data_IF_867058259207
#
_entry.id   IF_867058259207
#
_cell.length_a   1.000
_cell.length_b   1.000
_cell.length_c   1.000
_cell.angle_alpha   90.00
_cell.angle_beta   90.00
_cell.angle_gamma   90.00
#
_symmetry.space_group_name_H-M   'P 1'
#
loop_
_entity.id
_entity.type
_entity.pdbx_description
1 polymer ?
#
# COMPACT_ATOMS: atom_id res chain seq x y z
N UNK A 1 7.65 0.90 22.55
CA UNK A 1 7.96 1.24 21.67
C UNK A 1 7.46 -0.54 20.95
N UNK A 2 6.61 -0.76 19.89
CA UNK A 2 6.56 -1.95 18.86
C UNK A 2 7.88 -2.14 18.23
N UNK A 3 8.69 -3.16 18.57
CA UNK A 3 9.77 -4.14 17.65
C UNK A 3 8.90 -4.81 16.40
N UNK A 4 9.30 -4.61 15.20
CA UNK A 4 8.80 -5.11 14.23
C UNK A 4 9.60 -5.72 13.31
N UNK A 5 9.56 -7.59 13.53
CA UNK A 5 10.24 -8.58 12.90
C UNK A 5 9.34 -8.91 11.62
N UNK A 6 10.38 -9.56 10.57
CA UNK A 6 10.10 -10.03 9.38
C UNK A 6 10.68 -10.86 8.97
N UNK A 7 9.99 -12.36 8.60
CA UNK A 7 10.90 -13.37 7.83
C UNK A 7 11.41 -13.04 6.60
N UNK A 8 12.47 -13.64 5.91
CA UNK A 8 13.11 -14.04 4.93
C UNK A 8 12.85 -15.12 4.35
N UNK A 9 12.26 -15.29 3.65
CA UNK A 9 12.21 -16.77 2.56
C UNK A 9 13.00 -16.38 1.37
N UNK A 10 12.85 -18.16 0.69
CA UNK A 10 13.71 -17.93 -0.83
C UNK A 10 15.16 -17.75 -0.84
N UNK A 11 15.74 -18.06 0.57
CA UNK A 11 17.04 -17.99 0.20
C UNK A 11 18.24 -19.10 0.04
N UNK A 12 17.28 -19.80 -0.24
CA UNK A 12 17.68 -21.27 -0.55
C UNK A 12 17.94 -21.37 -1.97
N UNK A 13 17.09 -20.67 -2.95
CA UNK A 13 17.19 -20.62 -4.54
C UNK A 13 17.95 -19.92 -4.64
N UNK A 14 18.63 -18.31 -4.03
CA UNK A 14 20.04 -17.71 -4.41
C UNK A 14 21.29 -18.65 -3.96
N UNK A 15 21.56 -17.89 -2.75
CA UNK A 15 22.94 -18.27 -2.66
C UNK A 15 22.89 -19.22 -1.10
N UNK A 16 22.09 -19.72 -0.77
CA UNK A 16 21.96 -20.51 0.34
C UNK A 16 21.74 -19.54 1.71
N UNK A 17 21.56 -20.23 3.09
CA UNK A 17 21.85 -19.96 4.32
C UNK A 17 23.33 -19.78 4.72
N UNK A 18 24.53 -20.44 4.55
CA UNK A 18 25.50 -20.74 5.18
C UNK A 18 26.26 -19.31 5.09
N UNK A 19 26.04 -18.07 4.52
CA UNK A 19 26.64 -17.34 4.29
C UNK A 19 25.87 -15.61 4.99
N UNK A 20 24.84 -16.11 5.68
CA UNK A 20 23.52 -15.67 6.51
C UNK A 20 24.06 -15.66 8.03
N UNK A 21 24.65 -14.33 8.85
CA UNK A 21 25.04 -14.59 9.72
C UNK A 21 23.87 -13.63 10.99
N UNK A 22 23.80 -13.73 12.24
CA UNK A 22 23.15 -13.10 13.16
C UNK A 22 23.80 -11.31 12.92
N UNK A 23 23.52 -10.52 12.91
CA UNK A 23 23.95 -9.31 13.33
C UNK A 23 23.76 -8.53 11.95
N UNK A 24 24.06 -8.96 10.81
CA UNK A 24 24.14 -8.21 9.43
C UNK A 24 23.10 -7.18 9.09
N UNK A 25 23.41 -6.27 8.10
CA UNK A 25 22.55 -5.66 7.89
C UNK A 25 21.78 -5.94 6.24
N UNK A 26 20.67 -5.60 6.14
CA UNK A 26 20.24 -6.12 5.04
C UNK A 26 18.95 -4.85 4.22
N UNK A 27 19.28 -4.68 3.16
CA UNK A 27 18.22 -3.66 2.36
C UNK A 27 17.45 -3.97 1.78
N UNK A 28 16.04 -3.70 2.07
CA UNK A 28 14.90 -4.12 1.88
C UNK A 28 14.38 -3.22 0.42
N UNK A 29 13.70 -3.64 -0.43
CA UNK A 29 13.13 -2.76 -1.68
C UNK A 29 11.68 -3.09 -2.23
N UNK A 30 11.00 -2.24 -1.80
CA UNK A 30 9.42 -2.69 -2.82
C UNK A 30 10.13 -3.19 -4.16
N UNK A 31 8.98 -4.14 -4.35
CA UNK A 31 9.00 -4.69 -6.25
C UNK A 31 7.67 -5.16 -6.74
N UNK A 32 7.03 -3.99 -6.95
CA UNK A 32 5.75 -3.34 -7.44
C UNK A 32 5.71 -3.73 -8.49
N UNK A 33 6.53 -3.95 -9.45
CA UNK A 33 6.30 -4.78 -10.88
C UNK A 33 6.50 -6.10 -11.14
N UNK A 34 6.41 -6.81 -9.58
CA UNK A 34 6.81 -8.53 -9.86
C UNK A 34 5.77 -9.12 -10.41
N UNK A 35 5.36 -9.77 -11.31
CA UNK A 35 4.27 -10.86 -12.07
C UNK A 35 3.78 -11.19 -11.09
N UNK A 36 3.80 -11.97 -10.11
CA UNK A 36 2.89 -12.69 -8.68
C UNK A 36 2.67 -11.71 -7.78
N UNK A 37 2.90 -10.81 -7.09
CA UNK A 37 2.30 -10.29 -6.10
C UNK A 37 3.13 -8.74 -6.29
N UNK A 38 1.89 -8.20 -6.52
CA UNK A 38 2.31 -6.28 -6.45
C UNK A 38 2.72 -5.81 -5.23
N UNK A 39 2.86 -6.53 -3.95
CA UNK A 39 2.93 -6.03 -2.13
C UNK A 39 4.61 -7.01 -2.17
N UNK A 40 5.38 -7.21 -3.43
CA UNK A 40 6.68 -8.27 -2.84
C UNK A 40 7.47 -6.98 -2.73
N UNK A 41 8.21 -7.73 -1.40
CA UNK A 41 9.43 -6.80 -0.75
C UNK A 41 10.59 -7.92 -1.22
N UNK A 42 11.80 -7.39 -2.17
CA UNK A 42 12.38 -7.85 -2.07
C UNK A 42 13.78 -7.58 -1.31
N UNK A 43 14.23 -8.45 -0.47
CA UNK A 43 15.89 -8.25 0.10
C UNK A 43 16.96 -8.34 -0.28
N UNK A 44 17.80 -8.13 0.01
CA UNK A 44 19.04 -7.29 -0.60
C UNK A 44 19.89 -7.08 0.26
N UNK A 45 21.27 -7.82 0.53
CA UNK A 45 22.46 -8.05 1.55
C UNK A 45 23.48 -6.72 0.63
N UNK A 46 24.43 -5.95 1.04
CA UNK A 46 25.57 -5.42 1.24
C UNK A 46 26.57 -6.54 0.22
N UNK A 47 26.93 -5.71 -1.31
CA UNK A 47 28.26 -6.81 -1.41
C UNK A 47 27.24 -8.23 -2.44
N UNK A 48 26.23 -8.86 -2.12
CA UNK A 48 25.87 -9.98 -2.42
C UNK A 48 24.91 -9.52 -3.45
N UNK A 49 24.24 -8.56 -3.24
CA UNK A 49 22.82 -8.06 -3.89
C UNK A 49 21.87 -9.41 -3.53
N UNK A 50 20.57 -10.02 -4.23
CA UNK A 50 19.38 -10.16 -3.94
C UNK A 50 19.48 -11.68 -3.47
N UNK A 51 18.95 -11.50 -1.96
CA UNK A 51 19.06 -12.96 -1.22
C UNK A 51 17.76 -13.60 -1.25
N UNK A 52 16.73 -12.59 -1.13
CA UNK A 52 15.20 -13.69 -1.06
C UNK A 52 13.93 -12.44 -0.79
N UNK A 53 12.72 -12.63 -0.26
CA UNK A 53 11.71 -11.98 -0.49
C UNK A 53 11.16 -12.51 1.23
N UNK A 54 10.41 -10.69 1.67
CA UNK A 54 9.96 -11.33 2.89
C UNK A 54 8.54 -12.25 2.84
N UNK A 55 8.56 -13.11 3.64
CA UNK A 55 7.28 -14.28 3.57
C UNK A 55 5.75 -13.27 4.03
N UNK A 56 5.18 -13.51 2.52
CA UNK A 56 3.70 -13.24 3.15
C UNK A 56 2.75 -13.65 3.34
N UNK A 57 3.07 -15.18 3.28
CA UNK A 57 1.92 -16.14 4.00
C UNK A 57 2.22 -16.66 5.64
N UNK A 58 0.82 -16.78 6.25
CA UNK A 58 1.02 -17.20 7.59
C UNK A 58 2.09 -17.97 8.17
N UNK A 59 1.77 -19.53 6.76
CA UNK A 59 2.23 -20.64 6.91
C UNK A 59 4.16 -20.24 6.87
N UNK A 60 4.72 -19.26 6.35
CA UNK A 60 6.12 -19.04 6.07
C UNK A 60 6.45 -17.84 6.74
N UNK A 61 5.56 -17.63 7.63
CA UNK A 61 5.56 -16.14 8.61
C UNK A 61 5.90 -16.41 10.20
N UNK A 62 7.65 -16.37 10.71
CA UNK A 62 7.85 -17.21 11.62
C UNK A 62 7.71 -16.28 13.09
N UNK A 63 6.63 -17.03 14.35
CA UNK A 63 6.63 -16.55 15.26
C UNK A 63 5.29 -15.12 14.87
N UNK A 64 5.85 -13.94 16.04
CA UNK A 64 4.88 -12.80 15.89
C UNK A 64 5.69 -11.71 14.41
N UNK A 65 5.83 -12.30 13.48
CA UNK A 65 6.59 -11.63 12.42
C UNK A 65 5.58 -10.86 11.73
N UNK A 66 6.06 -9.73 11.10
CA UNK A 66 5.08 -8.96 10.01
C UNK A 66 5.18 -10.03 8.94
N UNK A 67 4.01 -10.34 8.10
CA UNK A 67 4.02 -10.67 6.33
C UNK A 67 4.13 -9.30 5.59
N UNK A 68 4.43 -9.73 4.13
CA UNK A 68 5.14 -8.67 3.13
C UNK A 68 4.08 -7.57 3.10
N UNK A 69 2.45 -8.14 2.87
CA UNK A 69 1.56 -7.11 2.93
C UNK A 69 1.77 -5.98 3.77
N UNK A 70 1.32 -6.42 5.15
CA UNK A 70 1.41 -5.15 6.09
C UNK A 70 2.72 -4.92 6.60
N UNK A 71 3.81 -5.44 5.99
CA UNK A 71 4.74 -4.50 6.23
C UNK A 71 5.01 -3.20 5.06
N UNK A 72 4.53 -3.97 4.08
CA UNK A 72 4.69 -2.87 2.82
C UNK A 72 3.71 -1.34 2.80
N UNK A 73 3.06 -1.25 3.92
CA UNK A 73 2.26 -0.49 4.71
C UNK A 73 3.16 0.79 5.11
N UNK A 74 4.29 -0.38 5.94
CA UNK A 74 4.67 0.81 6.88
C UNK A 74 6.15 0.87 6.59
N UNK A 75 6.33 0.82 5.50
CA UNK A 75 7.93 0.51 4.95
C UNK A 75 7.87 2.01 3.52
N UNK A 76 9.01 2.74 3.51
CA UNK A 76 9.17 3.46 2.33
C UNK A 76 9.38 2.23 1.05
N UNK A 77 9.64 2.66 -0.16
CA UNK A 77 10.81 2.56 -1.26
C UNK A 77 11.23 1.55 -0.88
N UNK A 78 12.21 1.86 0.42
CA UNK A 78 13.48 1.61 1.00
C UNK A 78 13.60 1.82 2.13
N UNK A 79 13.82 0.17 2.84
CA UNK A 79 14.23 0.36 4.23
C UNK A 79 15.38 -0.40 4.46
N UNK A 80 15.94 -0.41 6.25
CA UNK A 80 16.82 -1.64 6.30
C UNK A 80 16.27 -1.89 7.72
N UNK A 81 16.98 -3.50 7.70
CA UNK A 81 16.79 -4.38 8.65
C UNK A 81 18.09 -4.85 9.60
N UNK A 82 18.06 -5.78 9.98
CA UNK A 82 18.91 -6.71 10.39
C UNK A 82 18.58 -7.79 10.96
N UNK A 83 19.68 -9.01 10.51
CA UNK A 83 19.88 -10.52 10.68
C UNK A 83 19.47 -10.79 12.55
N UNK A 84 18.60 -11.22 12.79
CA UNK A 84 18.43 -12.03 14.95
C UNK A 84 19.06 -13.26 14.40
N UNK A 85 18.34 -14.37 13.74
CA UNK A 85 18.23 -15.66 14.18
C UNK A 85 18.03 -15.96 12.76
N UNK A 86 18.75 -16.92 12.15
CA UNK A 86 19.27 -18.09 11.00
C UNK A 86 18.16 -19.04 11.43
N UNK A 87 17.50 -19.89 11.12
CA UNK A 87 16.38 -20.82 11.40
C UNK A 87 16.36 -21.39 9.96
N UNK A 88 16.23 -22.63 10.13
CA UNK A 88 16.30 -24.01 8.62
C UNK A 88 14.87 -23.46 8.43
N UNK A 89 13.90 -23.08 8.47
CA UNK A 89 12.74 -22.78 7.64
C UNK A 89 12.61 -21.10 7.20
N UNK A 90 13.52 -20.68 7.89
CA UNK A 90 13.63 -18.74 7.53
C UNK A 90 14.22 -18.06 8.08
N UNK A 91 15.19 -16.37 7.98
CA UNK A 91 15.54 -15.55 8.48
C UNK A 91 14.63 -14.94 9.38
N UNK A 92 15.12 -14.90 10.69
CA UNK A 92 14.16 -13.82 11.37
C UNK A 92 15.06 -12.47 11.16
N UNK A 93 14.13 -11.14 11.11
CA UNK A 93 15.08 -9.98 10.61
C UNK A 93 14.23 -8.85 11.97
N UNK A 94 14.78 -8.23 12.23
CA UNK A 94 14.22 -6.59 12.95
C UNK A 94 14.18 -5.68 11.99
N UNK A 95 13.29 -4.82 12.06
CA UNK A 95 13.65 -4.02 10.98
C UNK A 95 13.76 -2.81 11.73
N UNK A 96 14.47 -1.54 10.92
CA UNK A 96 15.53 -0.30 11.66
C UNK A 96 13.95 0.56 11.30
N UNK A 97 13.98 1.54 13.00
CA UNK A 97 13.40 2.65 12.84
C UNK A 97 13.52 3.21 12.08
N UNK A 98 14.48 3.59 11.92
CA UNK A 98 14.79 5.32 10.70
C UNK A 98 13.96 4.69 9.22
N UNK A 99 13.77 3.87 8.82
CA UNK A 99 12.79 3.07 7.42
C UNK A 99 11.65 3.02 7.47
N UNK A 100 10.94 3.42 8.31
CA UNK A 100 9.60 3.55 8.07
C UNK A 100 9.12 5.05 8.29
N UNK A 101 7.86 4.81 7.40
CA UNK A 101 7.16 5.72 6.66
C UNK A 101 6.98 7.06 7.75
N UNK A 102 7.43 8.04 8.19
CA UNK A 102 6.98 9.18 9.23
C UNK A 102 5.44 9.57 8.44
N UNK A 103 4.70 9.20 9.22
CA UNK A 103 3.66 10.10 8.62
C UNK A 103 3.53 11.51 9.15
N UNK A 104 3.68 12.51 7.72
CA UNK A 104 3.42 13.65 7.77
C UNK A 104 2.47 14.27 8.86
N UNK A 105 2.26 14.47 10.24
CA UNK A 105 0.77 15.14 10.39
C UNK A 105 0.73 16.44 9.83
N UNK A 106 0.62 16.53 8.78
CA UNK A 106 -0.33 17.68 8.14
C UNK A 106 -1.68 17.62 8.90
N UNK A 107 -1.60 18.30 9.85
CA UNK A 107 -2.59 19.09 10.36
C UNK A 107 -3.06 19.98 9.90
N UNK A 108 -3.42 20.38 9.01
CA UNK A 108 -3.52 21.78 8.45
C UNK A 108 -4.32 22.32 9.56
N UNK A 109 -3.74 23.39 9.97
CA UNK A 109 -4.97 24.24 10.75
C UNK A 109 -5.69 25.32 10.08
N UNK A 110 -7.17 24.48 9.88
CA UNK A 110 -7.58 25.79 9.03
C UNK A 110 -7.31 27.36 10.09
N UNK A 111 -7.09 28.47 9.07
CA UNK A 111 -7.08 29.58 9.16
C UNK A 111 -8.92 29.92 9.40
N UNK A 112 -8.62 30.40 10.78
CA UNK A 112 -9.81 31.06 11.24
C UNK A 112 -9.50 32.36 10.42
N UNK A 113 -10.74 32.75 9.28
CA UNK A 113 -10.76 33.45 8.65
C UNK A 113 -11.21 34.80 9.58
N UNK A 114 -10.68 35.49 10.00
CA UNK A 114 -11.53 36.52 11.12
C UNK A 114 -13.43 37.03 9.69
N UNK A 115 -13.86 37.19 10.69
CA UNK A 115 -15.47 37.58 10.45
C UNK A 115 -15.73 39.12 10.43
N UNK A 116 -14.79 40.29 9.91
CA UNK A 116 -14.94 41.18 10.45
C UNK A 116 -15.02 41.84 9.23
N UNK A 117 -16.29 41.81 8.89
CA UNK A 117 -16.80 43.02 8.32
C UNK A 117 -18.29 42.90 8.09
N UNK A 118 -19.27 43.48 8.65
CA UNK A 118 -20.49 43.53 8.38
C UNK A 118 -20.66 44.85 7.16
N UNK A 119 -21.11 44.24 5.82
CA UNK A 119 -21.73 45.04 5.52
C UNK A 119 -23.29 45.42 5.32
N UNK A 120 -24.08 45.46 6.20
CA UNK A 120 -25.40 45.29 5.78
C UNK A 120 -25.74 47.07 4.82
N UNK A 121 -25.89 46.09 3.64
CA UNK A 121 -26.77 46.57 2.81
C UNK A 121 -27.25 45.39 1.74
N UNK A 122 -28.76 44.95 1.55
CA UNK A 122 -30.00 45.37 1.01
C UNK A 122 -30.97 44.22 1.26
N UNK A 123 -31.65 44.43 2.30
CA UNK A 123 -33.32 43.62 2.12
C UNK A 123 -33.82 44.19 1.00
N UNK A 124 -33.91 42.78 0.14
CA UNK A 124 -35.07 42.65 -0.69
C UNK A 124 -35.53 41.04 -0.45
N UNK A 125 -36.69 41.02 -0.10
CA UNK A 125 -37.74 39.84 0.15
C UNK A 125 -37.77 38.99 -1.01
N UNK A 126 -37.42 37.99 -1.33
CA UNK A 126 -38.31 36.86 -1.90
C UNK A 126 -38.03 35.20 -1.60
N UNK A 127 -39.49 35.26 -0.85
CA UNK A 127 -40.28 34.30 -0.97
C UNK A 127 -39.44 32.91 -0.15
N UNK A 128 -40.01 31.79 0.89
CA UNK A 128 -40.33 31.03 1.39
C UNK A 128 -40.69 29.62 -0.08
N UNK A 129 -40.45 28.68 0.46
CA UNK A 129 -40.59 27.39 -0.63
C UNK A 129 -39.69 27.04 -1.28
N UNK A 130 -38.99 25.59 -1.31
CA UNK A 130 -39.59 24.35 -0.95
C UNK A 130 -38.61 23.70 0.60
N UNK A 131 -39.43 23.03 1.47
CA UNK A 131 -38.67 22.11 2.10
C UNK A 131 -39.04 20.92 1.61
N UNK A 132 -38.18 19.92 1.34
CA UNK A 132 -38.82 18.60 0.81
C UNK A 132 -36.99 17.98 0.01
N UNK A 133 -36.90 16.75 0.02
CA UNK A 133 -37.12 15.89 0.90
C UNK A 133 -35.67 15.22 1.30
N UNK A 134 -35.62 14.27 1.82
CA UNK A 134 -34.56 13.16 2.46
C UNK A 134 -34.53 12.18 1.60
N UNK A 135 -33.79 11.43 0.81
CA UNK A 135 -33.78 10.40 -0.11
C UNK A 135 -32.49 9.87 -0.25
N UNK A 136 -32.18 8.19 0.44
CA UNK A 136 -31.72 7.61 0.47
C UNK A 136 -30.55 6.95 -0.76
N UNK A 137 -29.63 6.62 -0.03
CA UNK A 137 -28.39 5.46 -0.94
C UNK A 137 -29.11 5.02 -1.74
N UNK A 138 -28.88 4.68 -3.21
CA UNK A 138 -29.44 3.62 -4.51
C UNK A 138 -29.30 3.90 -5.47
N UNK A 139 -29.40 5.13 -5.44
CA UNK A 139 -28.84 5.50 -7.44
C UNK A 139 -27.78 6.16 -8.14
N UNK A 140 -26.39 4.96 -8.30
CA UNK A 140 -25.19 5.55 -8.17
C UNK A 140 -24.78 3.90 -8.90
N UNK A 141 -25.74 3.38 -8.99
CA UNK A 141 -25.38 1.51 -9.70
C UNK A 141 -25.60 1.70 -11.06
N UNK A 142 -26.22 2.35 -11.30
CA UNK A 142 -27.14 2.03 -12.68
C UNK A 142 -26.18 3.56 -13.95
N UNK A 143 -25.41 3.67 -13.40
CA UNK A 143 -24.72 4.89 -13.97
C UNK A 143 -23.26 3.66 -14.83
N UNK A 144 -22.51 2.80 -14.20
CA UNK A 144 -21.81 2.33 -14.76
C UNK A 144 -22.10 1.01 -15.60
N UNK A 145 -22.90 0.30 -15.78
CA UNK A 145 -23.36 -0.37 -16.41
C UNK A 145 -23.48 -0.22 -17.89
N UNK A 146 -23.79 1.21 -18.42
CA UNK A 146 -24.12 1.55 -19.47
C UNK A 146 -22.82 1.98 -20.24
N UNK A 147 -21.86 1.86 -19.96
CA UNK A 147 -20.64 2.09 -20.91
C UNK A 147 -19.70 0.99 -21.49
N UNK A 148 -20.33 -0.10 -20.59
CA UNK A 148 -19.49 -1.82 -21.05
C UNK A 148 -19.99 -2.25 -22.87
N UNK A 149 -21.16 -1.91 -22.84
CA UNK A 149 -21.86 -2.68 -24.54
C UNK A 149 -21.47 -1.68 -25.59
N UNK A 150 -21.10 -0.83 -25.52
CA UNK A 150 -20.74 -0.14 -27.03
C UNK A 150 -19.38 -0.74 -27.43
N UNK A 151 -18.75 -1.12 -26.99
CA UNK A 151 -17.23 -1.18 -27.39
C UNK A 151 -17.37 -2.88 -28.46
N UNK A 152 -17.79 -3.67 -28.20
CA UNK A 152 -18.02 -5.04 -28.79
C UNK A 152 -19.63 -5.28 -29.86
N UNK A 153 -19.12 -5.12 -31.39
CA UNK A 153 -19.98 -5.51 -31.96
C UNK A 153 -19.03 -5.36 -33.42
N UNK A 154 -18.54 -6.72 -33.54
CA UNK A 154 -18.53 -7.52 -35.04
C UNK A 154 -17.76 -7.34 -36.37
N UNK A 155 -16.81 -7.31 -36.61
CA UNK A 155 -16.70 -7.93 -37.71
C UNK A 155 -17.50 -8.68 -38.75
N UNK A 156 -17.11 -8.69 -40.05
CA UNK A 156 -17.72 -9.31 -41.24
C UNK A 156 -19.03 -9.98 -41.57
N UNK A 157 -19.52 -9.58 -42.99
CA UNK A 157 -18.72 -9.97 -44.08
C UNK A 157 -19.62 -9.93 -45.50
N UNK A 158 -19.53 -10.10 -46.66
CA UNK A 158 -20.40 -9.91 -47.67
C UNK A 158 -21.62 -9.57 -48.52
N UNK A 159 -21.24 -9.16 -49.67
CA UNK A 159 -22.01 -9.27 -50.56
C UNK A 159 -23.70 -9.66 -50.95
N UNK A 160 -24.06 -8.93 -51.45
CA UNK A 160 -25.27 -9.18 -53.16
C UNK A 160 -25.89 -7.69 -52.56
N UNK A 161 -26.12 -6.77 -53.46
CA UNK A 161 -26.26 -7.26 -54.93
C UNK A 161 -26.30 -5.80 -56.09
#
# INVERSE_FOLDING_TARGET
>A
MTKMYFTIVGTGHYYGQEFLEPGMRVILKKDSHNEYDNEAIMVNLEGLGKIGYVANSPYTVQGDSLSAGRLYDKIGDVAFGKIMYVLPKGVLCKLDKKSLRKRKEERLSYKEYDVDDYDEKECDAFDTEDCDSYETVSDTIDFLEGLSCKLRGTKKDRRYR
#
